data_IF_653664178855
#
_entry.id   IF_653664178855
#
_cell.length_a   1.000
_cell.length_b   1.000
_cell.length_c   1.000
_cell.angle_alpha   90.00
_cell.angle_beta   90.00
_cell.angle_gamma   90.00
#
_symmetry.space_group_name_H-M   'P 1'
#
loop_
_entity.id
_entity.type
_entity.pdbx_description
1 polymer ?
#
# COMPACT_ATOMS: atom_id res chain seq x y z
N UNK A 1 -8.62 3.38 -12.39
CA UNK A 1 -8.67 4.51 -13.14
C UNK A 1 -8.15 5.78 -11.53
N UNK A 2 -7.30 6.22 -11.79
CA UNK A 2 -6.76 7.10 -10.41
C UNK A 2 -7.25 8.56 -10.63
N UNK A 3 -7.64 9.16 -9.44
CA UNK A 3 -8.87 10.07 -9.23
C UNK A 3 -7.87 11.21 -8.56
N UNK A 4 -6.75 12.32 -9.09
CA UNK A 4 -6.41 12.95 -8.65
C UNK A 4 -6.51 13.35 -7.13
N UNK A 5 -7.73 13.74 -7.09
CA UNK A 5 -8.05 14.56 -6.54
C UNK A 5 -8.71 14.03 -5.25
N UNK A 6 -9.43 13.12 -5.72
CA UNK A 6 -9.87 11.98 -4.38
C UNK A 6 -9.08 10.91 -3.84
N UNK A 7 -7.76 10.63 -4.41
CA UNK A 7 -6.71 10.36 -3.92
C UNK A 7 -5.98 11.32 -2.96
N UNK A 8 -5.98 12.74 -3.30
CA UNK A 8 -5.53 13.73 -2.33
C UNK A 8 -6.56 14.05 -1.20
N UNK A 9 -7.61 13.74 -1.36
CA UNK A 9 -8.91 14.24 -0.11
C UNK A 9 -8.51 13.13 0.51
N UNK A 10 -8.43 12.14 0.53
CA UNK A 10 -8.16 11.04 1.18
C UNK A 10 -6.63 11.02 2.46
N UNK A 11 -5.78 11.37 1.34
CA UNK A 11 -4.32 11.44 2.01
C UNK A 11 -4.74 12.68 3.46
N UNK A 12 -4.76 13.88 2.72
CA UNK A 12 -5.52 15.09 3.47
C UNK A 12 -6.52 14.59 4.98
N UNK A 13 -7.55 14.35 4.24
CA UNK A 13 -8.03 13.18 5.80
C UNK A 13 -7.53 12.65 6.51
N UNK A 14 -6.78 12.30 6.00
CA UNK A 14 -5.57 10.67 6.62
C UNK A 14 -4.81 11.53 7.89
N UNK A 15 -3.91 12.43 7.04
CA UNK A 15 -2.69 13.76 7.73
C UNK A 15 -3.75 13.83 9.14
N UNK A 16 -4.88 14.77 8.76
CA UNK A 16 -5.57 15.25 9.12
C UNK A 16 -6.10 14.43 10.82
N UNK A 17 -6.39 13.63 10.51
CA UNK A 17 -6.99 12.54 11.80
C UNK A 17 -5.92 11.70 12.57
N UNK A 18 -4.69 11.64 11.84
CA UNK A 18 -3.80 10.53 12.24
C UNK A 18 -3.02 10.44 13.71
N UNK A 19 -3.04 11.30 14.46
CA UNK A 19 -3.05 11.66 15.47
C UNK A 19 -3.69 10.59 16.53
N UNK A 20 -5.02 10.95 16.17
CA UNK A 20 -6.55 10.06 16.80
C UNK A 20 -6.18 9.05 16.61
N UNK A 21 -5.83 8.59 15.08
CA UNK A 21 -5.98 7.04 14.59
C UNK A 21 -4.77 6.55 15.81
N UNK A 22 -3.43 6.96 15.55
CA UNK A 22 -2.07 6.33 16.05
C UNK A 22 -2.78 5.91 17.61
N UNK A 23 -3.44 7.09 18.43
CA UNK A 23 -3.91 6.86 20.24
C UNK A 23 -5.10 6.09 20.20
N UNK A 24 -5.74 5.48 19.12
CA UNK A 24 -6.96 4.97 18.60
C UNK A 24 -6.66 3.11 19.35
N UNK A 25 -7.39 2.78 19.57
CA UNK A 25 -7.26 1.03 19.52
C UNK A 25 -7.69 0.64 18.50
N UNK A 26 -8.31 0.99 17.53
CA UNK A 26 -8.60 0.94 16.41
C UNK A 26 -7.48 0.26 14.76
N UNK A 27 -7.56 -1.14 14.01
CA UNK A 27 -6.71 -1.09 13.62
C UNK A 27 -7.23 -0.40 11.65
N UNK A 28 -8.43 -0.49 11.60
CA UNK A 28 -8.98 0.41 10.45
C UNK A 28 -9.78 1.54 10.59
N UNK A 29 -9.09 2.68 9.86
CA UNK A 29 -9.32 3.80 10.31
C UNK A 29 -10.47 4.45 9.33
N UNK A 30 -11.92 4.76 9.68
CA UNK A 30 -12.69 5.28 9.10
C UNK A 30 -12.46 6.29 8.46
N UNK A 31 -12.21 6.63 7.38
CA UNK A 31 -11.98 7.75 6.59
C UNK A 31 -13.25 8.28 6.53
N UNK A 32 -13.52 9.60 7.80
CA UNK A 32 -14.47 9.96 7.40
C UNK A 32 -14.27 11.26 6.15
N UNK A 33 -16.17 10.77 5.37
CA UNK A 33 -16.31 11.74 4.08
C UNK A 33 -16.15 12.98 4.22
N UNK A 34 -15.30 13.76 4.21
CA UNK A 34 -15.30 15.51 4.43
C UNK A 34 -16.44 15.78 3.16
N UNK A 35 -17.31 16.76 3.26
CA UNK A 35 -18.26 17.34 2.81
C UNK A 35 -17.98 17.87 1.52
N UNK A 36 -18.17 17.32 0.45
CA UNK A 36 -18.17 16.78 -1.21
C UNK A 36 -17.67 15.50 -1.64
N UNK A 37 -17.29 14.47 -0.78
CA UNK A 37 -16.24 12.93 -1.10
C UNK A 37 -17.69 12.36 -1.65
N UNK A 38 -17.38 11.99 -3.01
CA UNK A 38 -18.74 11.13 -3.21
C UNK A 38 -18.15 9.70 -3.11
N UNK A 39 -16.74 9.18 -2.41
CA UNK A 39 -17.00 8.02 -2.18
C UNK A 39 -17.11 7.44 -0.60
N UNK A 40 -17.71 5.97 -0.52
CA UNK A 40 -17.78 5.73 0.70
C UNK A 40 -16.92 5.35 2.08
N UNK A 41 -16.64 5.53 3.21
CA UNK A 41 -15.84 5.27 4.01
C UNK A 41 -14.86 4.21 3.70
N UNK A 42 -14.01 4.64 3.24
CA UNK A 42 -12.43 4.27 2.85
C UNK A 42 -11.95 3.73 4.13
N UNK A 43 -12.00 2.11 4.71
CA UNK A 43 -10.95 2.06 5.90
C UNK A 43 -9.75 2.69 5.34
N UNK A 44 -8.89 3.26 6.07
CA UNK A 44 -7.68 3.83 6.04
C UNK A 44 -6.76 2.88 6.90
N UNK A 45 -5.03 2.97 6.31
CA UNK A 45 -4.28 2.52 7.14
C UNK A 45 -3.30 3.15 6.93
N UNK A 46 -2.13 3.31 7.40
CA UNK A 46 -0.43 3.93 7.77
C UNK A 46 -0.07 3.71 6.42
N UNK A 47 0.58 2.42 5.79
CA UNK A 47 1.00 2.00 4.77
C UNK A 47 0.23 2.64 3.91
N UNK A 48 -1.58 2.75 3.24
CA UNK A 48 -2.44 2.55 2.24
C UNK A 48 -2.57 4.01 2.09
N UNK A 49 -2.30 5.11 3.29
CA UNK A 49 -1.81 6.02 3.05
C UNK A 49 -0.53 6.99 2.50
N UNK A 50 0.31 6.14 2.80
CA UNK A 50 1.86 6.24 2.26
C UNK A 50 2.17 5.94 0.59
N UNK A 51 1.05 4.66 0.66
CA UNK A 51 1.45 3.97 -0.93
C UNK A 51 0.53 5.21 -1.63
N UNK A 52 -0.50 6.27 -1.35
CA UNK A 52 -1.32 7.10 -2.01
C UNK A 52 -0.60 8.18 -2.34
N UNK A 53 0.31 8.84 -1.05
CA UNK A 53 1.22 10.07 -1.03
C UNK A 53 2.62 10.09 -1.91
N UNK A 54 2.81 8.70 -2.30
CA UNK A 54 4.03 7.82 -2.98
C UNK A 54 3.13 8.21 -4.80
N UNK A 55 2.34 7.55 -4.93
CA UNK A 55 1.40 7.73 -6.39
C UNK A 55 1.46 8.93 -6.58
N UNK A 56 0.79 9.72 -5.66
CA UNK A 56 0.30 11.51 -6.21
C UNK A 56 1.52 12.52 -6.31
N UNK A 57 2.48 11.85 -5.52
CA UNK A 57 4.13 12.86 -5.99
C UNK A 57 4.60 11.98 -7.24
N UNK A 58 4.63 10.64 -7.58
CA UNK A 58 5.24 9.98 -8.79
C UNK A 58 4.06 11.05 -9.90
N UNK A 59 2.83 11.67 -9.91
CA UNK A 59 1.84 12.14 -10.70
C UNK A 59 2.48 13.66 -10.54
N UNK A 60 3.21 14.14 -10.04
CA UNK A 60 3.38 15.72 -9.44
C UNK A 60 3.20 16.11 -10.61
N UNK A 61 3.50 15.82 -11.64
CA UNK A 61 3.34 16.67 -13.33
C UNK A 61 1.72 16.49 -13.83
N UNK A 62 0.91 16.23 -13.04
CA UNK A 62 -0.30 16.03 -13.53
C UNK A 62 -1.55 16.58 -12.29
N UNK A 63 -0.40 17.16 -11.25
CA UNK A 63 -1.05 18.08 -10.23
C UNK A 63 -0.99 19.77 -10.70
N UNK A 64 -1.88 20.16 -10.43
CA UNK A 64 -2.37 21.91 -10.34
C UNK A 64 -1.09 22.21 -9.29
N UNK A 65 -0.94 23.27 -9.25
CA UNK A 65 0.51 23.93 -8.35
C UNK A 65 -0.45 23.89 -6.99
N UNK A 66 -2.19 24.26 -6.71
CA UNK A 66 -2.45 23.92 -5.81
C UNK A 66 -2.79 22.97 -4.94
N UNK A 67 -2.96 21.69 -5.79
CA UNK A 67 -3.00 20.15 -5.51
C UNK A 67 -1.26 19.73 -5.25
N UNK A 68 -0.44 20.13 -5.85
CA UNK A 68 0.86 19.85 -5.32
C UNK A 68 1.15 20.50 -3.87
N UNK A 69 0.52 21.96 -3.51
CA UNK A 69 0.78 22.42 -2.24
C UNK A 69 0.12 22.11 -1.14
N UNK A 70 -0.70 20.89 -1.21
CA UNK A 70 -1.93 20.45 -0.35
C UNK A 70 -1.63 19.27 -0.05
N UNK A 71 -0.80 18.43 -1.22
CA UNK A 71 -0.56 17.50 -0.81
C UNK A 71 0.99 17.21 0.01
N UNK A 72 1.97 18.31 -0.47
CA UNK A 72 2.88 18.53 0.58
C UNK A 72 3.12 19.19 1.97
N UNK A 73 1.90 19.71 2.03
CA UNK A 73 1.54 19.87 3.59
C UNK A 73 0.85 18.56 4.14
N UNK A 74 0.18 17.67 3.36
CA UNK A 74 -0.32 16.77 4.16
C UNK A 74 0.52 15.80 4.12
N UNK A 75 1.16 15.41 3.38
CA UNK A 75 2.77 14.69 3.78
C UNK A 75 3.71 14.85 4.66
N UNK A 76 3.64 16.28 4.96
CA UNK A 76 4.76 17.07 5.93
C UNK A 76 4.00 16.80 7.25
N UNK A 77 2.46 16.90 7.61
CA UNK A 77 1.40 16.74 8.90
C UNK A 77 1.94 15.38 9.26
N UNK A 78 1.57 14.51 7.92
CA UNK A 78 1.95 12.76 7.93
C UNK A 78 3.27 12.51 8.90
N UNK A 79 4.30 12.95 7.95
CA UNK A 79 5.33 12.41 8.46
C UNK A 79 5.43 13.13 10.21
N UNK A 80 5.08 14.13 10.72
CA UNK A 80 5.37 14.96 11.46
C UNK A 80 4.78 14.68 12.49
N UNK A 81 3.49 13.40 12.44
CA UNK A 81 2.86 12.75 13.58
C UNK A 81 3.60 11.06 13.74
N UNK A 82 3.80 10.70 12.31
CA UNK A 82 4.58 9.47 12.33
C UNK A 82 6.02 9.38 13.39
N UNK A 83 6.71 10.38 13.27
CA UNK A 83 7.42 10.79 14.21
C UNK A 83 7.81 10.81 15.60
N UNK A 84 6.51 12.01 15.98
CA UNK A 84 6.41 12.33 17.45
C UNK A 84 5.51 11.04 17.83
N UNK A 85 5.13 10.41 16.64
CA UNK A 85 3.98 9.18 17.93
C UNK A 85 4.79 8.05 17.60
N UNK A 86 5.97 7.53 16.88
CA UNK A 86 6.81 6.93 16.44
C UNK A 86 6.38 5.61 17.07
N UNK A 87 6.38 4.98 18.27
CA UNK A 87 6.43 4.06 19.03
C UNK A 87 4.62 3.31 18.47
N UNK A 88 3.71 4.32 18.62
CA UNK A 88 1.89 4.40 17.98
C UNK A 88 2.06 3.87 16.50
N UNK A 89 3.00 4.15 15.85
CA UNK A 89 2.67 4.35 14.38
C UNK A 89 3.55 2.86 14.22
N UNK A 90 4.39 2.57 14.72
CA UNK A 90 4.98 0.86 14.70
C UNK A 90 4.17 -0.29 14.97
N UNK A 91 3.43 0.16 15.98
CA UNK A 91 2.82 -0.78 16.92
C UNK A 91 0.95 -1.26 15.67
N UNK A 92 0.36 0.16 14.99
CA UNK A 92 -0.56 -0.13 13.99
C UNK A 92 0.28 -0.60 12.61
N UNK A 93 1.24 -0.17 12.66
CA UNK A 93 2.43 -0.49 10.78
C UNK A 93 2.34 -2.20 11.39
N UNK A 94 3.24 -2.89 12.48
CA UNK A 94 2.96 -3.93 12.20
C UNK A 94 2.15 -4.92 12.68
N UNK A 95 0.84 -4.27 12.94
CA UNK A 95 -0.63 -5.00 12.67
C UNK A 95 -1.04 -4.97 11.44
N UNK A 96 -1.29 -4.05 10.46
CA UNK A 96 -1.07 -3.45 8.90
C UNK A 96 -0.22 -5.00 8.10
N UNK A 97 1.27 -5.02 8.47
CA UNK A 97 2.12 -5.85 8.09
C UNK A 97 1.64 -7.53 8.05
N UNK A 98 1.43 -7.98 9.61
CA UNK A 98 0.41 -8.85 9.62
C UNK A 98 -1.14 -9.07 9.12
N UNK A 99 -1.49 -8.03 9.07
CA UNK A 99 -2.92 -8.69 8.25
C UNK A 99 -2.45 -8.85 6.51
N UNK A 100 -1.83 -8.45 5.96
CA UNK A 100 -1.28 -7.97 4.51
C UNK A 100 -0.50 -9.18 4.08
N UNK A 101 0.42 -9.90 4.97
CA UNK A 101 1.17 -10.50 4.60
C UNK A 101 0.11 -11.81 4.87
N UNK A 102 -0.39 -12.11 5.02
CA UNK A 102 -1.71 -13.23 5.88
C UNK A 102 -1.75 -13.59 4.73
N UNK A 103 -2.99 -11.76 3.67
CA UNK A 103 -3.66 -11.72 2.75
C UNK A 103 -2.77 -12.37 1.44
N UNK A 104 -1.88 -11.64 1.60
CA UNK A 104 -0.50 -12.16 0.36
C UNK A 104 -0.16 -13.57 0.51
N UNK A 105 0.02 -14.09 1.69
CA UNK A 105 0.53 -16.01 1.58
C UNK A 105 -0.65 -16.45 1.41
N UNK A 106 -2.37 -15.99 1.41
CA UNK A 106 -3.00 -16.62 1.41
C UNK A 106 -3.60 -17.16 -0.18
N UNK A 107 -3.15 -15.39 -0.96
CA UNK A 107 -3.20 -15.04 -2.67
C UNK A 107 -2.47 -16.12 -2.54
N UNK A 108 -1.12 -16.46 -2.67
CA UNK A 108 0.22 -17.25 -3.40
C UNK A 108 -0.31 -18.61 -2.94
N UNK A 109 -1.04 -19.51 -1.81
CA UNK A 109 -1.25 -20.58 -2.11
C UNK A 109 -2.68 -20.37 -2.91
N UNK A 110 -3.49 -19.73 -3.18
CA UNK A 110 -4.56 -19.92 -3.80
C UNK A 110 -4.08 -20.04 -5.42
N UNK A 111 -2.82 -19.48 -6.02
CA UNK A 111 -2.51 -19.14 -7.05
C UNK A 111 -1.91 -20.51 -7.39
N UNK A 112 -1.15 -20.93 -6.19
CA UNK A 112 -0.04 -22.49 -6.64
C UNK A 112 -1.45 -23.74 -7.31
N UNK A 113 -2.70 -23.35 -6.58
CA UNK A 113 -3.88 -24.19 -6.46
C UNK A 113 -4.53 -24.52 -7.68
N UNK A 114 -4.86 -22.87 -8.18
CA UNK A 114 -5.97 -22.12 -9.49
C UNK A 114 -5.40 -21.16 -10.08
N UNK A 115 -4.72 -20.96 -10.89
CA UNK A 115 -3.93 -20.10 -11.54
C UNK A 115 -4.06 -19.22 -12.33
N UNK A 116 -5.44 -19.57 -12.92
CA UNK A 116 -5.93 -19.11 -13.67
C UNK A 116 -8.07 -18.52 -13.21
N UNK A 117 -7.73 -19.14 -12.03
CA UNK A 117 -9.24 -18.25 -11.57
C UNK A 117 -8.63 -17.12 -11.09
N UNK A 118 -7.64 -16.96 -10.56
CA UNK A 118 -6.73 -15.78 -9.77
C UNK A 118 -6.07 -14.68 -10.40
N UNK A 119 -5.82 -14.57 -11.52
CA UNK A 119 -5.14 -14.01 -12.52
C UNK A 119 -5.27 -12.86 -12.45
N UNK A 120 -7.24 -12.43 -12.37
CA UNK A 120 -8.19 -11.65 -12.68
C UNK A 120 -7.42 -10.41 -11.51
N UNK A 121 -7.37 -11.63 -10.21
CA UNK A 121 -7.42 -10.31 -8.75
C UNK A 121 -5.84 -9.86 -9.19
N UNK A 122 -4.52 -10.33 -9.29
CA UNK A 122 -3.53 -9.76 -9.37
C UNK A 122 -3.08 -8.42 -9.44
N UNK A 123 -3.17 -7.45 -10.43
CA UNK A 123 -3.37 -6.35 -9.84
C UNK A 123 -3.58 -5.66 -8.49
N UNK A 124 -4.76 -5.69 -8.03
CA UNK A 124 -5.37 -5.35 -6.49
C UNK A 124 -4.45 -6.30 -5.67
N UNK A 125 -3.90 -7.63 -5.54
CA UNK A 125 -2.60 -8.20 -4.54
C UNK A 125 -1.31 -7.74 -4.40
N UNK A 126 -0.81 -6.87 -5.97
CA UNK A 126 0.68 -6.68 -6.44
C UNK A 126 0.56 -5.02 -5.23
N UNK A 127 -0.95 -4.36 -5.52
CA UNK A 127 -0.94 -3.15 -4.63
C UNK A 127 -1.13 -3.27 -3.43
N UNK A 128 -1.97 -4.18 -3.28
CA UNK A 128 -1.75 -5.18 -1.21
C UNK A 128 -0.47 -5.04 -1.20
N UNK A 129 0.12 -5.74 -1.92
CA UNK A 129 1.82 -6.16 -1.43
C UNK A 129 2.64 -4.90 -1.46
N UNK A 130 2.25 -4.35 -2.61
CA UNK A 130 3.18 -2.56 -2.54
C UNK A 130 2.44 -1.85 -1.19
N UNK A 131 1.38 -1.76 -0.77
CA UNK A 131 1.10 -1.21 0.30
C UNK A 131 1.61 -2.42 1.93
N UNK A 132 1.82 -3.11 2.21
CA UNK A 132 2.84 -3.88 2.53
C UNK A 132 4.20 -3.41 2.81
N UNK A 133 4.62 -2.74 1.94
CA UNK A 133 6.22 -2.42 1.65
C UNK A 133 6.04 -0.93 2.52
N UNK A 134 5.04 -0.14 2.53
CA UNK A 134 5.12 0.95 2.91
C UNK A 134 4.81 0.83 4.43
N UNK A 135 3.59 0.36 4.94
CA UNK A 135 3.55 -0.42 6.43
C UNK A 135 4.84 -0.70 6.90
N UNK A 136 5.71 -1.44 5.92
CA UNK A 136 7.23 -2.42 6.45
C UNK A 136 8.12 -1.20 7.03
N UNK A 137 7.55 -0.05 6.49
CA UNK A 137 9.37 0.83 6.42
C UNK A 137 8.97 1.54 7.85
N UNK A 138 7.19 2.16 8.03
CA UNK A 138 6.83 2.78 9.32
C UNK A 138 7.54 1.91 10.58
N UNK A 139 7.42 0.52 10.46
CA UNK A 139 7.31 -0.72 11.29
C UNK A 139 9.04 -0.92 11.17
N UNK A 140 9.46 -0.74 10.80
CA UNK A 140 11.25 -1.41 9.90
C UNK A 140 12.28 -1.97 11.47
N UNK A 141 12.20 -0.71 12.82
CA UNK A 141 12.60 -1.63 14.08
C UNK A 141 11.76 -2.32 14.46
N UNK A 142 10.75 -2.15 14.33
CA UNK A 142 9.70 -2.93 15.58
C UNK A 142 9.89 -4.59 15.07
N UNK A 143 10.38 -4.66 13.34
CA UNK A 143 10.17 -5.62 12.75
C UNK A 143 11.56 -6.30 12.56
N UNK A 144 12.75 -5.98 13.32
CA UNK A 144 14.17 -6.45 13.12
C UNK A 144 14.11 -7.73 13.79
N UNK A 145 14.35 -8.67 13.36
CA UNK A 145 14.69 -10.23 14.05
C UNK A 145 13.34 -10.66 13.88
N UNK A 146 12.06 -10.00 13.46
CA UNK A 146 10.87 -10.73 13.43
C UNK A 146 10.50 -11.96 12.38
N UNK A 147 9.49 -12.76 12.87
CA UNK A 147 9.38 -14.07 11.85
C UNK A 147 8.27 -13.32 10.87
N UNK A 148 7.32 -12.16 11.10
CA UNK A 148 7.10 -11.65 9.62
C UNK A 148 8.14 -11.21 8.53
N UNK A 149 8.85 -11.04 8.68
CA UNK A 149 10.28 -10.79 7.63
C UNK A 149 10.84 -12.35 6.69
N UNK A 150 10.53 -12.86 7.81
CA UNK A 150 10.97 -14.58 7.28
C UNK A 150 9.53 -15.25 6.25
N UNK A 151 8.34 -14.92 6.94
CA UNK A 151 7.42 -15.45 6.18
C UNK A 151 6.91 -14.22 5.05
N UNK A 152 7.81 -13.02 4.76
CA UNK A 152 7.13 -12.98 3.91
C UNK A 152 8.03 -12.78 2.72
N UNK A 153 9.09 -13.28 3.20
CA UNK A 153 10.15 -13.79 2.55
C UNK A 153 10.32 -15.32 1.70
N UNK A 154 9.52 -16.35 2.35
CA UNK A 154 9.04 -17.35 1.86
C UNK A 154 7.66 -17.06 1.21
N UNK A 155 6.39 -16.31 1.22
CA UNK A 155 5.48 -16.14 0.43
C UNK A 155 6.21 -15.78 -0.83
N UNK A 156 7.06 -14.64 -0.98
CA UNK A 156 7.22 -13.82 -1.94
C UNK A 156 8.19 -15.09 -3.26
N UNK A 157 8.99 -15.67 -2.34
CA UNK A 157 9.91 -16.86 -2.87
C UNK A 157 9.25 -17.72 -3.41
N UNK A 158 7.56 -18.27 -3.09
CA UNK A 158 7.09 -18.85 -3.50
C UNK A 158 6.11 -18.33 -4.49
N UNK A 159 5.57 -17.26 -4.65
CA UNK A 159 5.24 -16.41 -5.95
C UNK A 159 6.40 -16.39 -6.84
N UNK A 160 7.36 -16.38 -6.57
CA UNK A 160 8.29 -16.35 -8.03
C UNK A 160 8.25 -17.61 -8.84
N UNK A 161 7.70 -18.37 -8.18
CA UNK A 161 8.17 -19.83 -9.16
C UNK A 161 7.11 -19.77 -9.92
N UNK A 162 5.14 -18.96 -9.44
CA UNK A 162 4.21 -19.27 -9.91
C UNK A 162 4.21 -17.70 -10.91
N UNK A 163 5.14 -17.65 -11.73
CA UNK A 163 4.83 -16.32 -12.60
C UNK A 163 5.53 -15.39 -13.62
N UNK A 164 4.97 -15.49 -14.33
CA UNK A 164 6.23 -14.93 -15.84
C UNK A 164 6.10 -13.67 -15.66
N UNK A 165 7.17 -12.91 -16.40
CA UNK A 165 7.51 -11.60 -16.65
C UNK A 165 6.27 -10.76 -17.62
N UNK A 166 6.23 -10.13 -16.68
CA UNK A 166 5.06 -8.78 -17.26
C UNK A 166 5.17 -7.34 -17.62
N UNK A 167 4.46 -6.73 -18.31
CA UNK A 167 4.58 -5.00 -18.33
C UNK A 167 4.03 -4.99 -16.93
N UNK A 168 4.03 -3.51 -16.36
CA UNK A 168 4.09 -2.93 -15.30
C UNK A 168 2.18 -3.00 -14.95
N UNK A 169 1.97 -4.14 -13.55
CA UNK A 169 0.67 -4.22 -13.31
C UNK A 169 -0.20 -3.47 -12.42
N UNK A 170 0.13 -1.70 -12.83
CA UNK A 170 -0.51 -1.10 -12.52
C UNK A 170 -1.38 0.18 -13.29
N UNK A 171 -1.66 1.65 -13.23
CA UNK A 171 -1.37 2.65 -13.74
C UNK A 171 -0.45 3.00 -14.19
N UNK A 172 0.11 3.00 -15.64
CA UNK A 172 1.32 3.16 -16.17
C UNK A 172 2.11 4.21 -16.12
N UNK A 173 1.56 5.24 -15.92
CA UNK A 173 1.98 6.59 -15.31
C UNK A 173 2.53 6.36 -14.16
N UNK A 174 2.43 5.22 -13.01
CA UNK A 174 3.15 5.02 -11.90
C UNK A 174 4.43 4.23 -12.32
N UNK A 175 4.63 3.78 -13.05
CA UNK A 175 5.55 2.84 -13.54
C UNK A 175 7.43 3.49 -13.37
N UNK A 176 7.49 4.98 -13.37
CA UNK A 176 8.41 5.43 -13.28
C UNK A 176 9.38 5.74 -11.69
N UNK A 177 8.02 5.68 -11.01
CA UNK A 177 7.95 5.73 -9.54
C UNK A 177 8.22 4.45 -8.51
N UNK A 178 8.33 2.98 -9.51
CA UNK A 178 8.38 1.77 -8.87
C UNK A 178 9.52 1.09 -9.88
N UNK A 179 10.63 1.32 -9.23
CA UNK A 179 11.94 0.41 -10.03
C UNK A 179 11.75 -1.22 -10.26
N UNK A 180 11.93 -1.87 -10.97
CA UNK A 180 11.49 -3.68 -10.82
C UNK A 180 12.42 -4.31 -9.83
N UNK A 181 13.59 -3.84 -9.21
CA UNK A 181 14.30 -4.42 -8.41
C UNK A 181 13.59 -4.82 -7.23
N UNK A 182 13.29 -3.49 -6.39
CA UNK A 182 12.64 -3.61 -5.08
C UNK A 182 10.55 -3.57 -5.08
N UNK A 183 10.27 -3.62 -6.55
CA UNK A 183 8.98 -3.54 -6.74
C UNK A 183 8.17 -4.60 -7.73
N UNK A 184 9.66 -6.32 -7.99
CA UNK A 184 9.41 -6.69 -9.07
C UNK A 184 7.81 -7.57 -9.22
N UNK A 185 6.99 -7.87 -7.88
CA UNK A 185 5.74 -8.17 -8.31
C UNK A 185 4.81 -6.86 -9.10
N UNK A 186 5.28 -6.09 -9.53
CA UNK A 186 4.41 -5.13 -10.09
C UNK A 186 5.32 -5.61 -11.33
N UNK A 187 5.75 -6.56 -11.79
CA UNK A 187 6.46 -6.55 -13.21
C UNK A 187 6.48 -8.22 -13.89
N UNK A 188 5.05 -8.55 -13.19
CA UNK A 188 5.26 -10.28 -12.99
C UNK A 188 3.29 -10.84 -13.10
N UNK A 189 2.61 -11.39 -13.67
CA UNK A 189 1.45 -12.14 -13.91
C UNK A 189 1.57 -13.54 -13.37
N UNK A 190 0.57 -14.29 -12.66
CA UNK A 190 0.50 -15.84 -12.42
C UNK A 190 0.68 -16.59 -13.75
N UNK A 191 1.48 -16.99 -13.55
CA UNK A 191 1.67 -18.28 -14.83
C UNK A 191 0.54 -19.44 -15.09
N UNK A 192 0.14 -19.11 -16.14
CA UNK A 192 -1.10 -19.86 -16.92
C UNK A 192 -0.51 -21.39 -17.17
N UNK A 193 -1.28 -22.56 -16.56
CA UNK A 193 -0.73 -24.29 -16.96
C UNK A 193 -1.00 -24.07 -18.94
N UNK A 194 0.17 -24.67 -19.12
CA UNK A 194 -0.02 -24.94 -20.50
C UNK A 194 -1.31 -26.03 -20.86
N UNK A 195 -1.88 -25.49 -21.71
CA UNK A 195 -3.21 -25.70 -22.40
C UNK A 195 -2.50 -27.65 -22.64
#
# INVERSE_FOLDING_TARGET
>A
MLNLESDLQVVESMAADLKLYLLSKTLYWPVRARIGMRRPLTLGTIGGMLLRAHQLDALRADLSGQQAARLDHAVGLAHAHLDKWVVQAEQKAVREVRARLRQWALYVDEVEDAPARYLGEYPMQARSRSTLTFARQVAAHALDGSSLITRLIVADRKMRKLVDEAPFVLDDRLEPAYPPKPYWWLYVLPTLPDD
#
